data_IF_822607837924
#
_entry.id   IF_822607837924
#
_cell.length_a   1.000
_cell.length_b   1.000
_cell.length_c   1.000
_cell.angle_alpha   90.00
_cell.angle_beta   90.00
_cell.angle_gamma   90.00
#
_symmetry.space_group_name_H-M   'P 1'
#
loop_
_entity.id
_entity.type
_entity.pdbx_description
1 polymer ?
#
# COMPACT_ATOMS: atom_id res chain seq x y z
N UNK A 1 -22.53 -40.54 83.68
CA UNK A 1 -22.84 -39.32 83.28
C UNK A 1 -21.96 -38.41 82.67
N UNK A 2 -22.37 -38.06 81.41
CA UNK A 2 -21.14 -37.28 80.41
C UNK A 2 -21.83 -36.06 80.21
N UNK A 3 -21.26 -34.88 80.57
CA UNK A 3 -21.86 -33.47 79.71
C UNK A 3 -21.74 -33.23 78.28
N UNK A 4 -22.27 -32.63 77.81
CA UNK A 4 -22.50 -32.61 76.34
C UNK A 4 -22.12 -31.16 76.10
N UNK A 5 -20.74 -30.59 75.62
CA UNK A 5 -20.45 -29.05 75.12
C UNK A 5 -21.45 -28.53 74.06
N UNK A 6 -21.93 -27.52 74.15
CA UNK A 6 -22.59 -26.97 73.13
C UNK A 6 -21.32 -25.81 72.73
N UNK A 7 -20.85 -26.19 71.08
CA UNK A 7 -20.27 -25.19 70.48
C UNK A 7 -21.14 -24.38 69.73
N UNK A 8 -20.72 -22.91 69.85
CA UNK A 8 -21.60 -21.97 69.07
C UNK A 8 -20.66 -21.33 67.84
N UNK A 9 -20.86 -21.58 67.00
CA UNK A 9 -20.37 -21.41 65.75
C UNK A 9 -21.43 -19.72 65.33
N UNK A 10 -20.19 -18.52 65.58
CA UNK A 10 -20.98 -17.43 64.58
C UNK A 10 -20.29 -17.37 63.33
N UNK A 11 -21.13 -17.40 62.43
CA UNK A 11 -20.95 -17.49 60.63
C UNK A 11 -20.40 -15.77 60.78
N UNK A 12 -19.12 -15.46 60.44
CA UNK A 12 -18.75 -14.35 60.00
C UNK A 12 -19.33 -14.08 58.23
N UNK A 13 -20.55 -13.44 58.01
CA UNK A 13 -20.50 -12.89 56.80
C UNK A 13 -19.81 -11.81 56.18
N UNK A 14 -18.73 -11.89 55.82
CA UNK A 14 -18.14 -11.02 54.47
C UNK A 14 -19.13 -10.56 53.34
N UNK A 15 -19.27 -9.75 53.53
CA UNK A 15 -20.26 -8.98 52.11
C UNK A 15 -18.84 -8.55 51.85
N UNK A 16 -18.17 -9.25 50.90
CA UNK A 16 -17.49 -8.78 49.09
C UNK A 16 -17.91 -7.94 48.43
N UNK A 17 -17.89 -6.72 48.36
CA UNK A 17 -18.43 -6.02 47.34
C UNK A 17 -17.57 -6.35 45.85
N UNK A 18 -17.97 -6.98 45.07
CA UNK A 18 -17.90 -7.00 44.00
C UNK A 18 -17.86 -6.00 43.32
N UNK A 19 -16.97 -4.72 42.88
CA UNK A 19 -16.90 -3.86 41.88
C UNK A 19 -17.08 -4.51 40.84
N UNK A 20 -17.89 -5.03 39.87
CA UNK A 20 -17.88 -4.96 38.15
C UNK A 20 -17.86 -3.75 37.56
N UNK A 21 -16.44 -3.06 37.63
CA UNK A 21 -16.31 -1.98 36.40
C UNK A 21 -16.58 -2.82 35.18
N UNK A 22 -18.21 -2.38 34.70
CA UNK A 22 -18.28 -2.52 33.76
C UNK A 22 -17.58 -1.58 32.79
N UNK A 23 -16.71 -1.92 31.78
CA UNK A 23 -15.64 -1.38 30.99
C UNK A 23 -16.85 -1.58 29.44
N UNK A 24 -17.20 -0.61 30.10
CA UNK A 24 -18.06 -0.06 28.19
C UNK A 24 -17.18 0.06 27.41
N UNK A 25 -16.86 -0.85 26.64
CA UNK A 25 -16.18 -1.19 25.19
C UNK A 25 -17.04 -0.30 24.52
N UNK A 26 -16.78 1.64 24.27
CA UNK A 26 -16.93 2.07 23.55
C UNK A 26 -16.45 1.83 22.16
N UNK A 27 -17.35 0.55 21.46
CA UNK A 27 -16.64 0.70 20.23
C UNK A 27 -16.94 1.66 19.53
N UNK A 28 -15.71 2.44 19.13
CA UNK A 28 -15.86 3.93 18.64
C UNK A 28 -16.59 3.70 17.17
N UNK A 29 -17.68 3.94 16.58
CA UNK A 29 -18.01 3.65 15.28
C UNK A 29 -17.48 4.97 14.30
N UNK A 30 -16.47 4.04 13.48
CA UNK A 30 -15.79 4.45 12.84
C UNK A 30 -16.79 5.52 11.73
N UNK A 31 -16.54 6.45 11.81
CA UNK A 31 -17.04 7.81 11.38
C UNK A 31 -16.35 8.06 9.98
N UNK A 32 -16.93 8.12 8.79
CA UNK A 32 -16.77 7.87 7.02
C UNK A 32 -16.92 9.36 6.74
N UNK A 33 -16.65 10.58 6.60
CA UNK A 33 -17.01 12.32 5.69
C UNK A 33 -16.90 12.01 4.41
N UNK A 34 -17.90 12.57 3.65
CA UNK A 34 -17.54 12.40 2.52
C UNK A 34 -16.75 14.09 1.97
N UNK A 35 -15.60 13.74 1.40
CA UNK A 35 -14.54 14.37 0.86
C UNK A 35 -14.94 15.00 -1.03
N UNK A 36 -14.98 16.59 -0.83
CA UNK A 36 -15.78 17.37 -2.18
C UNK A 36 -14.44 17.12 -3.06
N UNK A 37 -14.09 17.43 -4.50
CA UNK A 37 -12.61 17.37 -5.41
C UNK A 37 -12.91 16.57 -5.91
N UNK A 38 -13.47 15.08 -5.95
CA UNK A 38 -13.61 14.39 -7.02
C UNK A 38 -14.52 14.57 -7.96
N UNK A 39 -14.29 14.36 -9.11
CA UNK A 39 -14.89 14.39 -10.60
C UNK A 39 -15.85 13.39 -11.12
N UNK A 40 -15.96 12.21 -10.42
CA UNK A 40 -16.78 11.52 -10.77
C UNK A 40 -16.63 10.23 -9.15
N UNK A 41 -17.96 9.60 -9.06
CA UNK A 41 -17.93 9.03 -7.71
C UNK A 41 -18.34 9.71 -6.41
N UNK A 42 -17.85 9.00 -5.43
CA UNK A 42 -18.20 9.53 -4.09
C UNK A 42 -16.46 9.59 -3.64
N UNK A 43 -16.20 9.81 -3.15
CA UNK A 43 -14.86 10.20 -1.78
C UNK A 43 -15.35 10.34 -0.70
N UNK A 44 -14.76 9.04 0.29
CA UNK A 44 -15.10 8.72 1.88
C UNK A 44 -13.63 9.15 2.41
N UNK A 45 -13.69 9.57 3.87
CA UNK A 45 -12.57 9.94 4.35
C UNK A 45 -13.18 9.47 5.66
N UNK A 46 -12.38 8.79 6.14
CA UNK A 46 -11.87 8.13 7.82
C UNK A 46 -10.71 8.90 8.06
N UNK A 47 -10.70 9.58 9.30
CA UNK A 47 -9.81 10.80 10.12
C UNK A 47 -8.50 9.50 10.44
N UNK A 48 -7.21 9.88 11.07
CA UNK A 48 -6.27 9.06 11.70
C UNK A 48 -6.47 8.03 13.06
N UNK A 49 -7.81 8.28 13.33
CA UNK A 49 -8.14 7.08 14.59
C UNK A 49 -7.74 5.87 14.45
N UNK A 50 -8.00 5.33 12.97
CA UNK A 50 -7.57 4.09 12.93
C UNK A 50 -6.01 3.73 13.03
N UNK A 51 -5.57 4.95 12.57
CA UNK A 51 -3.87 4.53 12.23
C UNK A 51 -2.85 4.16 13.94
N UNK A 52 -4.00 3.69 14.65
CA UNK A 52 -3.03 3.18 16.17
C UNK A 52 -2.09 2.62 16.62
N UNK A 53 -0.91 3.23 16.38
CA UNK A 53 0.71 3.11 17.33
C UNK A 53 1.42 2.37 16.43
N UNK A 54 1.63 2.15 14.87
CA UNK A 54 2.72 1.39 14.16
C UNK A 54 3.21 2.56 13.40
N UNK A 55 2.48 3.38 13.08
CA UNK A 55 3.53 4.40 11.45
C UNK A 55 2.54 5.53 12.11
N UNK A 56 2.96 6.52 11.87
CA UNK A 56 2.17 8.08 11.85
C UNK A 56 0.80 7.86 11.80
N UNK A 57 0.33 8.90 12.43
CA UNK A 57 -1.28 9.27 12.07
C UNK A 57 -1.77 9.87 10.91
N UNK A 58 -2.48 9.18 9.84
CA UNK A 58 -3.20 9.85 8.50
C UNK A 58 -4.44 8.98 8.17
N UNK A 59 -5.08 10.25 7.72
CA UNK A 59 -6.53 9.78 7.06
C UNK A 59 -5.88 8.38 5.65
N UNK A 60 -7.11 8.03 5.86
CA UNK A 60 -7.71 6.83 4.73
C UNK A 60 -9.06 7.38 4.03
N UNK A 61 -8.93 7.41 2.95
CA UNK A 61 -9.82 7.66 1.58
C UNK A 61 -10.10 6.70 0.71
N UNK A 62 -11.60 6.49 0.86
CA UNK A 62 -11.85 5.21 0.05
C UNK A 62 -12.88 5.83 -0.89
N UNK A 63 -12.28 5.84 -2.36
CA UNK A 63 -13.14 6.07 -3.79
C UNK A 63 -13.97 5.21 -3.71
N UNK A 64 -15.75 5.68 -3.97
CA UNK A 64 -16.61 4.57 -4.76
C UNK A 64 -16.45 5.12 -6.21
N UNK A 65 -17.03 3.84 -7.08
CA UNK A 65 -17.58 4.66 -8.21
C UNK A 65 -18.80 5.08 -8.48
N UNK A 66 -19.17 5.35 -9.35
CA UNK A 66 -20.65 6.17 -9.61
C UNK A 66 -21.47 5.09 -9.75
N UNK A 67 -21.03 3.72 -9.72
CA UNK A 67 -21.97 2.76 -9.51
C UNK A 67 -22.03 1.63 -8.76
N UNK A 68 -21.49 2.18 -7.58
CA UNK A 68 -21.50 1.51 -6.36
C UNK A 68 -22.84 1.81 -5.66
N UNK A 69 -23.96 0.48 -5.09
CA UNK A 69 -24.69 0.69 -4.58
C UNK A 69 -25.04 -0.59 -3.44
N UNK A 70 -23.63 -0.74 -2.91
CA UNK A 70 -23.70 -0.89 -1.74
C UNK A 70 -24.04 -2.51 -1.35
N UNK A 71 -24.55 -3.08 -2.53
CA UNK A 71 -24.97 -4.41 -2.89
C UNK A 71 -24.26 -5.45 -3.32
N UNK A 72 -23.43 -5.00 -4.52
CA UNK A 72 -22.71 -5.75 -5.60
C UNK A 72 -21.18 -5.62 -4.90
N UNK A 73 -20.10 -6.97 -5.05
CA UNK A 73 -19.46 -6.97 -4.58
C UNK A 73 -17.89 -6.29 -5.92
N UNK A 74 -16.79 -5.31 -5.04
CA UNK A 74 -15.92 -4.94 -5.98
C UNK A 74 -15.32 -5.18 -5.73
N UNK A 75 -13.74 -5.36 -6.63
CA UNK A 75 -12.39 -5.54 -6.81
C UNK A 75 -11.64 -4.07 -5.92
N UNK A 76 -10.62 -4.54 -5.37
CA UNK A 76 -10.13 -3.33 -4.36
C UNK A 76 -8.59 -2.62 -5.15
N UNK A 77 -8.32 -1.81 -5.36
CA UNK A 77 -7.29 -1.13 -5.54
C UNK A 77 -6.67 -0.30 -4.43
N UNK A 78 -5.76 -1.00 -3.70
CA UNK A 78 -4.86 -0.33 -2.58
C UNK A 78 -3.42 0.55 -3.40
N UNK A 79 -3.93 2.12 -3.52
CA UNK A 79 -3.12 2.90 -4.30
C UNK A 79 -2.27 4.16 -3.52
N UNK A 80 -1.03 3.90 -3.35
CA UNK A 80 0.01 4.67 -2.62
C UNK A 80 -0.40 6.07 -3.01
N UNK A 81 0.69 7.22 -2.75
CA UNK A 81 0.63 8.71 -2.83
C UNK A 81 -1.12 9.23 -2.26
N UNK A 82 -1.93 8.62 -1.80
CA UNK A 82 -3.46 9.19 -1.61
C UNK A 82 -3.68 10.40 -1.62
N UNK A 83 -3.08 11.21 -1.37
CA UNK A 83 -3.57 12.26 -1.36
C UNK A 83 -3.18 13.54 -2.68
N UNK A 84 -2.94 12.30 -3.88
CA UNK A 84 -1.98 12.90 -5.22
C UNK A 84 -2.98 12.41 -6.42
N UNK A 85 -3.87 11.78 -5.95
CA UNK A 85 -4.80 10.92 -6.76
C UNK A 85 -6.19 11.43 -7.86
N UNK A 86 -6.76 12.49 -7.00
CA UNK A 86 -8.16 13.00 -7.06
C UNK A 86 -8.13 14.21 -7.16
N UNK A 87 -7.71 15.32 -7.02
CA UNK A 87 -7.56 16.82 -6.98
C UNK A 87 -6.17 17.20 -7.00
N UNK A 88 -5.94 18.12 -8.16
CA UNK A 88 -5.38 19.00 -8.47
C UNK A 88 -5.04 19.98 -7.80
N UNK A 89 -6.33 20.61 -6.94
CA UNK A 89 -6.14 21.79 -6.34
C UNK A 89 -5.41 21.27 -5.08
N UNK A 90 -5.58 20.52 -4.54
CA UNK A 90 -5.50 20.01 -3.05
C UNK A 90 -3.78 19.48 -2.79
N UNK A 91 -3.01 18.90 -3.76
CA UNK A 91 -1.71 18.67 -4.22
C UNK A 91 -0.97 19.69 -4.08
N UNK A 92 0.16 19.30 -3.54
CA UNK A 92 1.45 20.21 -3.41
C UNK A 92 2.06 21.15 -5.15
N UNK A 93 2.11 20.08 -5.87
CA UNK A 93 2.60 20.51 -7.40
C UNK A 93 1.29 21.00 -8.11
N UNK A 94 0.10 20.83 -7.71
CA UNK A 94 -1.44 20.95 -8.28
C UNK A 94 -1.63 20.17 -9.86
N UNK A 95 -1.12 19.05 -9.40
CA UNK A 95 -1.56 17.59 -10.72
C UNK A 95 -2.18 16.90 -9.17
N UNK A 96 -2.66 15.98 -10.67
CA UNK A 96 -3.30 14.57 -9.82
C UNK A 96 -3.15 13.30 -10.85
N UNK A 97 -3.56 12.13 -10.64
CA UNK A 97 -3.72 10.86 -11.07
C UNK A 97 -4.67 10.84 -12.07
N UNK A 98 -6.09 11.60 -11.59
CA UNK A 98 -7.70 11.40 -12.25
C UNK A 98 -7.71 10.36 -12.37
N UNK A 99 -7.32 9.46 -10.99
CA UNK A 99 -8.07 8.31 -11.03
C UNK A 99 -9.21 7.84 -10.91
N UNK A 100 -10.10 8.49 -9.90
CA UNK A 100 -11.87 8.07 -10.44
C UNK A 100 -12.13 8.51 -11.79
N UNK A 101 -11.89 9.44 -12.57
CA UNK A 101 -12.66 9.73 -13.70
C UNK A 101 -11.82 8.44 -14.71
N UNK A 102 -10.59 8.57 -14.54
CA UNK A 102 -10.18 6.88 -15.57
C UNK A 102 -10.78 5.68 -14.58
N UNK A 103 -10.94 4.99 -13.49
CA UNK A 103 -11.82 4.15 -13.43
C UNK A 103 -13.12 3.74 -13.26
N UNK A 104 -13.87 5.15 -13.44
CA UNK A 104 -14.85 5.11 -13.34
C UNK A 104 -15.82 5.14 -15.14
N UNK A 105 -14.71 5.51 -15.84
CA UNK A 105 -14.85 5.44 -17.49
C UNK A 105 -14.81 4.03 -17.41
N UNK A 106 -13.22 3.33 -17.31
CA UNK A 106 -13.20 1.74 -17.23
C UNK A 106 -14.36 1.25 -17.11
N UNK A 107 -15.20 1.21 -15.65
CA UNK A 107 -16.36 0.44 -15.39
C UNK A 107 -17.48 1.02 -16.41
N UNK A 108 -17.69 2.04 -16.83
CA UNK A 108 -18.81 2.30 -17.36
C UNK A 108 -18.97 1.53 -18.95
N UNK A 109 -17.64 1.42 -19.48
CA UNK A 109 -17.46 0.98 -20.91
C UNK A 109 -17.24 -0.80 -20.36
N UNK A 110 -17.68 -1.13 -19.32
CA UNK A 110 -17.62 -2.22 -19.14
C UNK A 110 -15.42 -2.68 -19.28
N UNK A 111 -14.99 -2.19 -19.32
CA UNK A 111 -13.49 -3.01 -19.60
C UNK A 111 -13.09 -3.59 -18.19
N UNK A 112 -13.61 -3.13 -17.30
CA UNK A 112 -12.94 -3.41 -16.01
C UNK A 112 -13.49 -4.47 -15.26
N UNK A 113 -13.44 -4.72 -14.13
CA UNK A 113 -14.72 -5.38 -13.02
C UNK A 113 -14.66 -3.72 -12.07
N UNK A 114 -15.91 -3.90 -11.71
CA UNK A 114 -16.05 -2.35 -10.53
C UNK A 114 -14.99 -2.88 -9.99
N UNK A 115 -14.69 -1.57 -9.15
CA UNK A 115 -13.57 -1.29 -8.52
C UNK A 115 -13.41 -0.24 -7.71
N UNK A 116 -13.27 -0.30 -6.16
CA UNK A 116 -12.92 0.68 -5.43
C UNK A 116 -11.49 1.00 -5.14
N UNK A 117 -11.30 1.76 -5.00
CA UNK A 117 -9.96 2.73 -4.93
C UNK A 117 -10.01 3.20 -3.06
N UNK A 118 -9.02 2.49 -2.61
CA UNK A 118 -8.20 2.51 -1.52
C UNK A 118 -6.90 3.46 -1.51
N UNK A 119 -7.19 4.95 -0.98
CA UNK A 119 -5.74 5.75 -1.16
C UNK A 119 -5.42 5.68 -0.05
N UNK A 120 -3.87 5.47 -0.03
CA UNK A 120 -3.23 5.15 1.27
C UNK A 120 -2.24 6.28 0.88
N UNK A 121 -2.34 7.51 1.85
CA UNK A 121 -1.64 8.79 2.66
C UNK A 121 -0.25 7.73 2.77
N UNK A 122 0.63 8.67 2.44
CA UNK A 122 1.88 8.71 3.37
C UNK A 122 2.83 9.87 4.43
N UNK A 123 3.39 9.78 5.39
CA UNK A 123 3.36 10.38 6.41
C UNK A 123 4.28 11.37 6.28
N UNK A 124 4.37 12.35 4.97
CA UNK A 124 4.88 13.23 4.51
C UNK A 124 6.31 12.92 4.57
N UNK A 125 7.35 13.65 5.61
CA UNK A 125 8.85 13.99 5.56
C UNK A 125 9.17 12.00 5.64
N UNK A 126 8.05 11.57 6.49
CA UNK A 126 8.29 9.51 6.43
C UNK A 126 8.28 8.79 5.03
N UNK A 127 7.54 9.55 4.20
CA UNK A 127 7.60 8.62 2.78
C UNK A 127 8.70 7.91 2.67
N UNK A 128 10.13 8.54 2.19
CA UNK A 128 10.83 7.59 1.68
C UNK A 128 11.10 6.91 3.05
N UNK A 129 10.74 6.62 4.25
CA UNK A 129 11.46 5.83 5.04
C UNK A 129 10.08 4.24 5.11
N UNK A 130 8.74 4.97 4.83
CA UNK A 130 7.92 4.19 4.38
C UNK A 130 7.96 3.17 3.62
N UNK A 131 8.67 3.76 2.48
CA UNK A 131 8.37 3.19 1.02
C UNK A 131 10.32 2.30 0.40
N UNK A 132 10.74 2.33 1.22
CA UNK A 132 11.81 1.80 0.96
C UNK A 132 11.81 0.69 1.65
N UNK A 133 11.87 -0.26 0.90
CA UNK A 133 12.38 -1.78 0.79
C UNK A 133 12.48 -2.56 2.10
N UNK A 134 12.29 -2.82 2.86
CA UNK A 134 13.00 -2.98 4.22
C UNK A 134 14.37 -4.38 3.94
N UNK A 135 13.56 -5.66 3.44
CA UNK A 135 14.74 -6.51 3.12
C UNK A 135 15.91 -6.32 2.53
N UNK A 136 15.49 -5.56 1.20
CA UNK A 136 16.31 -4.88 0.60
C UNK A 136 17.57 -4.09 1.22
N UNK A 137 17.14 -3.29 2.24
CA UNK A 137 17.85 -2.22 3.05
C UNK A 137 18.79 -2.58 3.69
N UNK A 138 18.15 -4.48 4.39
CA UNK A 138 18.59 -4.83 5.42
C UNK A 138 20.26 -5.56 4.88
N UNK A 139 20.10 -5.68 3.65
CA UNK A 139 21.12 -6.16 2.68
C UNK A 139 22.14 -4.89 2.54
N UNK A 140 22.20 -4.11 2.17
CA UNK A 140 22.42 -2.97 2.15
C UNK A 140 23.51 -2.36 3.55
N UNK A 141 22.35 -2.36 4.39
CA UNK A 141 23.07 -2.09 5.71
C UNK A 141 24.04 -2.70 6.10
N UNK A 142 23.95 -4.08 5.99
CA UNK A 142 25.20 -4.76 6.16
C UNK A 142 26.64 -4.47 5.41
N UNK A 143 26.03 -3.77 3.99
CA UNK A 143 27.92 -3.63 3.19
C UNK A 143 28.30 -1.67 3.54
N UNK A 144 27.77 -1.20 4.33
CA UNK A 144 27.79 0.16 4.82
C UNK A 144 27.97 0.36 6.49
N UNK A 145 29.18 1.40 6.37
CA UNK A 145 29.56 1.81 7.81
C UNK A 145 27.92 2.46 9.25
N UNK A 146 27.83 2.78 9.82
CA UNK A 146 27.29 3.66 10.63
C UNK A 146 27.38 4.92 10.43
N UNK A 147 28.56 5.49 9.92
CA UNK A 147 28.89 7.24 9.11
C UNK A 147 28.09 7.34 7.92
N UNK A 148 28.48 5.85 7.14
CA UNK A 148 27.93 6.09 6.09
C UNK A 148 26.32 6.22 5.98
N UNK A 149 25.77 5.35 6.63
CA UNK A 149 23.96 5.40 6.86
C UNK A 149 23.82 6.17 7.82
N UNK A 150 24.72 7.01 8.67
CA UNK A 150 23.98 8.71 8.89
C UNK A 150 24.11 9.61 7.88
N UNK A 151 25.41 9.56 7.13
CA UNK A 151 24.94 10.38 6.16
C UNK A 151 23.76 10.64 5.14
N UNK A 152 23.67 8.99 4.88
CA UNK A 152 22.47 8.82 3.79
C UNK A 152 21.04 9.28 4.63
N UNK A 153 20.70 9.06 5.56
CA UNK A 153 19.63 9.31 6.31
C UNK A 153 19.46 11.27 6.67
N UNK A 154 20.73 11.80 6.87
CA UNK A 154 20.94 12.65 6.61
C UNK A 154 20.42 13.78 5.65
N UNK A 155 20.78 13.16 4.47
CA UNK A 155 19.78 14.09 2.98
C UNK A 155 18.40 13.56 2.69
N UNK A 156 17.99 12.54 3.49
CA UNK A 156 16.63 12.00 4.08
C UNK A 156 15.71 13.38 4.72
N UNK A 157 16.44 13.83 5.58
CA UNK A 157 15.61 14.89 7.05
C UNK A 157 15.73 14.24 7.86
N UNK A 158 16.54 12.80 8.51
CA UNK A 158 16.63 12.25 9.33
C UNK A 158 18.38 12.23 10.01
N UNK A 159 18.08 12.57 11.36
CA UNK A 159 19.18 13.09 12.13
C UNK A 159 19.76 11.66 13.02
N UNK A 160 19.03 10.67 12.80
CA UNK A 160 19.75 9.18 13.04
C UNK A 160 19.80 8.46 11.93
N UNK A 161 20.29 6.81 11.88
CA UNK A 161 20.18 5.77 11.10
C UNK A 161 19.12 6.20 10.41
N UNK A 162 19.01 5.59 8.65
CA UNK A 162 17.78 5.66 7.82
C UNK A 162 16.65 4.88 8.71
N UNK A 163 15.60 5.24 9.02
CA UNK A 163 15.01 4.44 9.96
C UNK A 163 14.01 3.89 9.02
N UNK A 164 14.22 3.07 8.08
CA UNK A 164 13.28 2.28 7.49
C UNK A 164 11.97 1.27 7.86
N UNK A 165 10.71 1.81 7.73
CA UNK A 165 9.67 1.27 8.07
C UNK A 165 8.85 0.76 7.17
N UNK A 166 8.94 -0.24 6.08
CA UNK A 166 8.12 -0.22 4.88
C UNK A 166 7.37 -1.57 5.63
N UNK A 167 7.84 -2.28 6.26
CA UNK A 167 7.40 -3.69 7.15
C UNK A 167 6.27 -2.79 7.70
N UNK A 168 6.50 -2.35 8.96
CA UNK A 168 5.58 -1.46 9.81
C UNK A 168 4.37 -0.94 8.90
N UNK A 169 4.57 0.05 7.96
CA UNK A 169 3.74 -0.04 6.79
C UNK A 169 2.88 -0.87 6.07
N UNK A 170 3.29 -1.84 5.84
CA UNK A 170 2.43 -3.05 4.90
C UNK A 170 1.71 -4.16 6.32
N UNK A 171 2.59 -4.38 7.44
CA UNK A 171 1.60 -4.69 8.59
C UNK A 171 0.06 -3.34 8.72
N UNK A 172 -0.07 -1.95 8.93
CA UNK A 172 -0.75 -1.10 8.74
C UNK A 172 -1.54 -1.70 8.00
N UNK A 173 -1.29 -1.70 6.48
CA UNK A 173 -2.22 -1.73 5.21
C UNK A 173 -2.74 -3.41 5.37
N UNK A 174 -2.37 -4.12 5.97
CA UNK A 174 -2.95 -6.35 5.95
C UNK A 174 -3.46 -6.16 6.75
N UNK A 175 -3.43 -6.06 8.04
CA UNK A 175 -3.77 -5.93 9.23
C UNK A 175 -4.64 -4.97 10.31
N UNK A 176 -4.54 -3.88 9.40
CA UNK A 176 -5.64 -2.52 9.93
C UNK A 176 -6.48 -1.99 8.90
N UNK A 177 -6.22 -1.80 7.75
CA UNK A 177 -6.23 -1.14 6.67
C UNK A 177 -7.23 -2.00 5.58
N UNK A 178 -6.92 -3.31 5.30
CA UNK A 178 -7.75 -4.19 4.40
C UNK A 178 -8.73 -4.87 5.63
N UNK A 179 -8.57 -4.98 6.76
CA UNK A 179 -9.81 -5.68 7.69
C UNK A 179 -10.73 -4.76 7.43
N UNK A 180 -10.48 -3.34 7.57
CA UNK A 180 -11.49 -2.55 7.84
C UNK A 180 -12.05 -2.35 6.64
N UNK A 181 -11.45 -1.98 5.41
CA UNK A 181 -12.18 -1.94 3.94
C UNK A 181 -13.57 -3.33 3.76
N UNK A 182 -13.18 -4.50 4.13
CA UNK A 182 -13.73 -5.77 3.65
C UNK A 182 -14.81 -5.80 4.82
N UNK A 183 -14.52 -4.94 5.93
CA UNK A 183 -15.93 -5.21 6.70
C UNK A 183 -16.64 -3.94 6.74
N UNK A 184 -16.18 -3.14 5.73
CA UNK A 184 -17.06 -1.73 5.53
C UNK A 184 -17.97 -1.43 4.49
N UNK A 185 -17.15 -2.16 3.21
CA UNK A 185 -17.80 -2.20 1.79
C UNK A 185 -18.03 -3.33 1.29
N UNK A 186 -19.07 -3.29 0.21
CA UNK A 186 -19.04 -4.60 -0.48
C UNK A 186 -17.73 -5.17 -1.66
N UNK A 187 -16.95 -5.59 -0.92
CA UNK A 187 -15.53 -6.13 -1.80
C UNK A 187 -15.51 -7.25 -1.79
N UNK A 188 -15.19 -7.94 -3.03
CA UNK A 188 -14.05 -9.37 -2.68
C UNK A 188 -12.93 -9.39 -1.97
N UNK A 189 -12.66 -10.21 -1.21
CA UNK A 189 -11.35 -10.00 0.07
C UNK A 189 -10.74 -10.92 -0.22
N UNK A 190 -10.59 -11.87 -1.45
CA UNK A 190 -9.65 -12.67 -2.07
C UNK A 190 -8.48 -11.88 -2.86
N UNK A 191 -7.30 -12.91 -2.63
CA UNK A 191 -5.93 -12.03 -3.75
C UNK A 191 -6.43 -11.67 -5.07
N UNK A 192 -7.74 -12.46 -5.84
CA UNK A 192 -7.46 -12.41 -7.23
C UNK A 192 -8.30 -11.37 -7.51
N UNK A 193 -9.10 -10.53 -6.84
CA UNK A 193 -9.43 -9.15 -6.80
C UNK A 193 -8.73 -8.14 -6.10
N UNK A 194 -7.85 -8.23 -5.61
CA UNK A 194 -7.12 -7.57 -4.60
C UNK A 194 -5.95 -6.64 -5.39
N UNK A 195 -5.61 -5.48 -5.80
CA UNK A 195 -4.02 -5.24 -5.68
C UNK A 195 -3.70 -3.71 -5.48
N UNK A 196 -2.31 -3.88 -5.47
CA UNK A 196 -1.73 -2.60 -5.19
C UNK A 196 -0.87 -1.72 -5.97
N UNK A 197 -0.66 -0.58 -6.10
CA UNK A 197 -0.07 0.14 -7.48
C UNK A 197 0.22 1.38 -6.45
N UNK A 198 1.20 2.01 -7.07
CA UNK A 198 1.84 3.28 -7.22
C UNK A 198 2.91 3.51 -8.19
N UNK A 199 3.74 4.77 -8.12
CA UNK A 199 4.78 5.14 -8.54
C UNK A 199 6.33 5.78 -7.85
N UNK A 200 7.18 5.50 -8.63
CA UNK A 200 8.43 5.83 -8.51
C UNK A 200 9.29 5.28 -6.49
N UNK A 201 8.94 5.67 -5.99
CA UNK A 201 9.29 4.76 -4.34
C UNK A 201 7.80 3.88 -3.94
N UNK A 202 6.72 4.71 -4.50
CA UNK A 202 5.37 4.24 -4.37
C UNK A 202 5.44 2.62 -5.16
N UNK A 203 5.90 2.77 -6.36
CA UNK A 203 6.27 1.21 -7.45
C UNK A 203 7.06 0.33 -6.70
N UNK A 204 8.09 0.57 -5.86
CA UNK A 204 9.08 -0.46 -4.98
C UNK A 204 8.03 -0.68 -4.39
N UNK A 205 7.05 -0.22 -3.18
CA UNK A 205 6.63 -0.54 -1.97
C UNK A 205 5.28 -1.77 -2.99
N UNK A 206 5.12 -1.27 -4.16
CA UNK A 206 3.86 -2.38 -4.44
C UNK A 206 4.28 -3.40 -4.81
N UNK A 207 5.92 -3.64 -5.36
CA UNK A 207 6.48 -5.03 -6.22
C UNK A 207 6.85 -5.43 -4.49
N UNK A 208 7.48 -4.82 -3.35
CA UNK A 208 7.55 -5.12 -2.02
C UNK A 208 6.07 -5.87 -1.67
N UNK A 209 5.23 -4.93 -1.64
CA UNK A 209 3.62 -5.65 -0.79
C UNK A 209 3.26 -6.87 -1.65
N UNK A 210 3.35 -6.78 -2.68
CA UNK A 210 3.22 -8.65 -3.79
C UNK A 210 4.49 -9.40 -3.33
N UNK A 211 5.49 -9.26 -3.40
CA UNK A 211 6.16 -10.15 -2.43
C UNK A 211 6.64 -10.60 -1.19
N UNK A 212 5.89 -9.61 -0.26
CA UNK A 212 5.72 -10.03 1.33
C UNK A 212 4.34 -10.50 1.67
N UNK A 213 3.19 -10.41 0.91
CA UNK A 213 2.11 -10.87 1.18
C UNK A 213 1.27 -11.20 0.03
N UNK A 214 1.81 -12.11 -1.19
CA UNK A 214 1.49 -12.67 -2.06
C UNK A 214 -0.08 -13.71 -1.90
N UNK A 215 -0.26 -13.66 -0.62
CA UNK A 215 -1.46 -14.49 -0.71
C UNK A 215 -2.62 -13.37 -0.45
N UNK A 216 -2.68 -11.54 -0.25
CA UNK A 216 -3.17 -10.39 0.14
C UNK A 216 -2.90 -9.98 -1.04
N UNK A 217 -2.86 -9.80 -1.71
CA UNK A 217 -2.12 -8.78 -3.32
C UNK A 217 -1.93 -10.01 -4.26
N UNK A 218 -2.83 -10.13 -4.99
CA UNK A 218 -2.91 -10.62 -6.76
C UNK A 218 -2.27 -10.07 -7.89
N UNK A 219 -2.43 -8.55 -7.74
CA UNK A 219 -1.59 -7.95 -8.58
C UNK A 219 -0.84 -6.85 -8.18
N UNK A 220 0.41 -6.28 -8.41
CA UNK A 220 0.92 -4.86 -8.39
C UNK A 220 1.14 -4.16 -9.37
N UNK A 221 1.00 -3.01 -9.43
CA UNK A 221 1.19 -1.85 -10.37
C UNK A 221 2.52 -1.16 -9.84
N UNK A 222 4.06 -1.06 -10.74
CA UNK A 222 4.61 -0.61 -10.41
C UNK A 222 4.80 0.82 -11.67
N UNK A 223 4.52 1.88 -11.49
CA UNK A 223 5.30 2.72 -12.51
C UNK A 223 5.74 3.46 -12.28
N UNK A 224 6.80 3.95 -12.90
CA UNK A 224 8.08 4.37 -12.79
C UNK A 224 8.78 4.33 -11.84
N UNK A 225 9.17 2.85 -11.66
CA UNK A 225 10.03 2.51 -10.24
C UNK A 225 10.95 2.84 -10.05
N UNK A 226 11.01 3.59 -8.94
CA UNK A 226 12.33 4.18 -8.41
C UNK A 226 13.76 3.18 -8.27
N UNK A 227 14.19 2.55 -8.91
CA UNK A 227 15.03 1.29 -8.91
C UNK A 227 16.70 1.70 -8.82
N UNK A 228 17.02 3.12 -9.02
CA UNK A 228 18.00 3.57 -8.43
C UNK A 228 18.31 3.86 -6.83
N UNK A 229 17.25 3.62 -6.12
CA UNK A 229 16.71 4.54 -4.74
C UNK A 229 17.46 5.46 -3.90
N UNK A 230 17.56 6.20 -4.63
CA UNK A 230 18.47 7.68 -4.47
C UNK A 230 18.72 8.33 -5.73
N UNK A 231 19.02 9.31 -5.37
CA UNK A 231 19.38 11.04 -6.37
C UNK A 231 20.74 10.98 -6.98
N UNK A 232 21.91 9.71 -6.53
CA UNK A 232 22.67 9.80 -6.93
C UNK A 232 23.18 8.39 -7.95
N UNK A 233 24.29 7.91 -9.05
CA UNK A 233 24.39 6.95 -9.29
C UNK A 233 25.07 6.07 -8.42
N UNK A 234 24.49 4.72 -8.41
CA UNK A 234 25.07 3.54 -7.55
C UNK A 234 24.31 2.46 -8.24
N UNK A 235 25.29 0.85 -7.98
CA UNK A 235 24.58 0.14 -7.96
C UNK A 235 24.25 -0.68 -7.03
N UNK A 236 24.57 -0.81 -6.21
CA UNK A 236 24.54 -1.22 -4.37
C UNK A 236 22.99 -1.22 -4.17
N UNK A 237 22.18 0.04 -4.17
CA UNK A 237 20.81 -0.44 -4.05
C UNK A 237 19.99 -0.96 -4.88
N UNK A 238 20.09 -0.75 -6.40
CA UNK A 238 19.50 -1.82 -8.20
C UNK A 238 19.91 -3.00 -7.63
N UNK A 239 21.18 -3.33 -7.32
CA UNK A 239 21.85 -4.89 -7.20
C UNK A 239 20.86 -5.36 -5.74
N UNK A 240 20.89 -4.85 -4.83
CA UNK A 240 19.58 -5.42 -3.37
C UNK A 240 18.48 -5.60 -4.48
N UNK A 241 17.52 -4.57 -4.90
CA UNK A 241 16.27 -4.89 -5.38
C UNK A 241 16.47 -6.47 -6.19
N UNK A 242 17.45 -6.21 -7.24
CA UNK A 242 16.92 -7.51 -7.81
C UNK A 242 17.95 -8.36 -7.64
N UNK A 243 18.45 -9.06 -6.35
CA UNK A 243 18.61 -9.96 -5.22
C UNK A 243 17.36 -10.17 -4.47
N UNK A 244 16.56 -9.19 -4.16
CA UNK A 244 15.07 -9.39 -3.01
C UNK A 244 14.39 -9.59 -4.40
N UNK A 245 14.06 -9.32 -5.92
CA UNK A 245 13.72 -9.90 -6.64
C UNK A 245 13.71 -11.51 -7.13
N UNK A 246 14.73 -11.62 -7.23
CA UNK A 246 15.14 -13.14 -7.80
C UNK A 246 15.39 -13.83 -6.53
N UNK A 247 14.93 -13.78 -5.24
CA UNK A 247 14.61 -14.49 -3.93
C UNK A 247 13.64 -14.40 -3.92
N UNK A 248 12.41 -13.49 -4.47
CA UNK A 248 11.08 -13.58 -3.94
C UNK A 248 9.77 -13.35 -4.93
N UNK A 249 10.42 -12.88 -5.54
CA UNK A 249 9.33 -12.75 -6.81
C UNK A 249 8.87 -14.40 -8.13
N UNK A 250 8.78 -15.21 -7.98
CA UNK A 250 8.64 -16.19 -8.67
C UNK A 250 7.12 -16.50 -9.41
N UNK A 251 6.82 -16.98 -10.24
CA UNK A 251 5.13 -17.30 -10.88
C UNK A 251 4.38 -18.47 -9.99
N UNK A 252 4.76 -19.14 -9.15
CA UNK A 252 4.45 -19.80 -8.08
C UNK A 252 4.03 -19.47 -6.75
N UNK A 253 4.62 -18.18 -6.84
CA UNK A 253 4.80 -17.56 -5.48
C UNK A 253 3.73 -16.48 -5.74
N UNK A 254 3.82 -15.75 -6.79
CA UNK A 254 2.99 -13.89 -6.65
C UNK A 254 2.51 -14.03 -7.95
N UNK A 255 1.47 -13.07 -7.90
CA UNK A 255 0.02 -13.06 -8.84
C UNK A 255 0.58 -12.49 -10.18
N UNK A 256 0.00 -11.11 -10.60
CA UNK A 256 0.37 -10.49 -11.83
C UNK A 256 1.49 -9.26 -11.29
N UNK A 257 2.55 -8.86 -12.60
CA UNK A 257 3.43 -7.28 -11.87
C UNK A 257 3.03 -7.00 -13.58
N UNK A 258 2.70 -5.77 -13.20
CA UNK A 258 2.85 -4.36 -14.62
C UNK A 258 4.13 -3.41 -14.04
N UNK A 259 5.22 -2.78 -14.63
CA UNK A 259 5.73 -2.18 -14.59
C UNK A 259 5.68 -1.11 -16.02
N UNK A 260 6.26 0.01 -15.82
CA UNK A 260 6.35 1.06 -16.96
C UNK A 260 7.34 2.00 -16.36
N UNK A 261 7.46 2.92 -17.51
CA UNK A 261 9.00 3.87 -17.41
C UNK A 261 8.15 5.03 -18.54
N UNK A 262 8.52 6.25 -18.43
CA UNK A 262 8.91 7.26 -19.55
C UNK A 262 10.43 7.20 -19.83
N UNK A 263 10.85 8.27 -20.03
CA UNK A 263 12.01 8.84 -21.32
C UNK A 263 12.58 9.93 -20.69
N UNK A 264 11.66 10.70 -20.14
CA UNK A 264 11.98 12.51 -19.40
C UNK A 264 12.16 12.54 -17.96
N UNK A 265 12.93 13.47 -17.99
CA UNK A 265 13.42 13.70 -16.02
C UNK A 265 13.49 12.43 -15.66
N UNK A 266 13.45 12.43 -14.52
CA UNK A 266 13.63 10.73 -13.55
C UNK A 266 13.81 9.60 -14.56
N UNK A 267 12.57 9.58 -15.48
CA UNK A 267 12.55 8.12 -15.77
C UNK A 267 13.69 8.15 -16.75
N UNK A 268 14.17 8.86 -17.01
CA UNK A 268 15.61 9.02 -18.39
C UNK A 268 16.72 8.49 -17.87
N UNK A 269 16.61 7.78 -16.74
CA UNK A 269 18.00 6.95 -16.24
C UNK A 269 16.95 5.55 -16.12
N UNK A 270 15.86 4.83 -16.01
CA UNK A 270 15.30 4.28 -15.76
C UNK A 270 15.43 3.10 -16.30
N UNK A 271 15.26 3.12 -18.25
CA UNK A 271 15.48 1.96 -18.45
C UNK A 271 16.13 0.92 -18.50
N UNK A 272 17.60 1.32 -18.40
CA UNK A 272 18.51 -0.09 -18.14
C UNK A 272 18.47 -0.63 -16.45
N UNK A 273 17.78 0.19 -15.59
CA UNK A 273 17.48 -0.91 -14.44
C UNK A 273 16.44 -1.87 -14.65
N UNK A 274 15.18 -1.19 -15.51
CA UNK A 274 14.29 -1.82 -15.63
C UNK A 274 14.57 -3.19 -16.40
N UNK A 275 15.36 -3.02 -17.38
CA UNK A 275 16.08 -4.35 -18.50
C UNK A 275 16.61 -5.47 -17.65
N UNK A 276 17.43 -4.50 -16.51
CA UNK A 276 17.74 -6.08 -15.00
C UNK A 276 17.10 -6.37 -14.22
N UNK A 277 16.05 -5.87 -14.29
CA UNK A 277 14.58 -6.40 -13.55
C UNK A 277 13.80 -7.32 -14.48
N UNK A 278 13.45 -7.31 -15.40
CA UNK A 278 13.26 -7.66 -16.99
C UNK A 278 14.06 -9.39 -17.03
N UNK A 279 15.27 -8.99 -16.94
CA UNK A 279 16.28 -10.42 -17.25
C UNK A 279 15.96 -11.18 -16.03
N UNK A 280 15.90 -10.92 -14.54
CA UNK A 280 15.47 -11.38 -13.53
C UNK A 280 14.23 -12.01 -13.39
N UNK A 281 13.21 -11.28 -13.58
CA UNK A 281 11.77 -12.13 -13.87
C UNK A 281 11.86 -13.13 -15.12
N UNK A 282 12.66 -13.10 -15.94
CA UNK A 282 12.83 -13.96 -17.41
C UNK A 282 13.52 -15.38 -16.63
N UNK A 283 14.35 -14.76 -15.66
CA UNK A 283 15.39 -16.11 -15.26
C UNK A 283 14.72 -16.85 -14.22
N UNK A 284 13.62 -16.13 -13.44
CA UNK A 284 12.73 -16.71 -12.23
C UNK A 284 11.51 -17.80 -12.89
N UNK A 285 11.47 -17.47 -14.33
CA UNK A 285 10.79 -18.02 -15.11
C UNK A 285 9.19 -17.42 -15.55
N UNK A 286 9.05 -16.47 -15.59
CA UNK A 286 7.82 -15.70 -15.67
C UNK A 286 8.21 -15.55 -17.16
N UNK A 287 6.66 -15.12 -17.81
CA UNK A 287 6.68 -15.04 -19.33
C UNK A 287 6.35 -13.56 -19.60
N UNK A 288 6.90 -12.87 -20.19
CA UNK A 288 6.26 -11.55 -20.84
C UNK A 288 5.23 -11.86 -21.75
N UNK A 289 3.72 -10.53 -21.09
CA UNK A 289 2.50 -10.57 -21.85
C UNK A 289 2.02 -11.37 -21.38
N UNK A 290 2.22 -12.26 -20.55
CA UNK A 290 1.10 -13.14 -19.10
C UNK A 290 0.92 -12.68 -17.94
N UNK A 291 1.80 -12.50 -17.08
CA UNK A 291 1.56 -12.81 -15.93
C UNK A 291 2.30 -11.47 -15.18
N UNK A 292 3.36 -10.98 -16.42
CA UNK A 292 3.73 -9.75 -15.96
C UNK A 292 4.15 -8.97 -17.61
N UNK A 293 4.06 -7.84 -17.43
CA UNK A 293 4.55 -6.76 -18.38
C UNK A 293 5.49 -5.68 -17.95
N UNK A 294 6.37 -5.33 -18.77
CA UNK A 294 7.00 -4.16 -18.98
C UNK A 294 6.83 -3.15 -20.21
N UNK A 295 6.45 -1.66 -19.94
CA UNK A 295 5.74 -1.12 -20.93
C UNK A 295 6.99 0.45 -20.88
N UNK A 296 7.28 0.45 -22.13
CA UNK A 296 8.32 1.86 -22.35
C UNK A 296 6.87 3.19 -22.84
N UNK A 297 7.24 3.97 -22.20
CA UNK A 297 6.24 5.22 -22.96
C UNK A 297 7.50 6.61 -23.57
N UNK A 298 7.94 6.54 -24.42
CA UNK A 298 8.80 7.45 -24.84
C UNK A 298 8.20 9.32 -24.93
N UNK A 299 8.66 9.84 -24.24
CA UNK A 299 8.58 11.28 -24.32
C UNK A 299 7.86 11.89 -22.96
N UNK A 300 7.58 10.41 -22.06
CA UNK A 300 6.53 10.30 -21.05
C UNK A 300 7.31 11.08 -19.86
N UNK A 301 7.35 11.98 -18.80
CA UNK A 301 7.97 12.19 -17.76
C UNK A 301 7.73 11.64 -16.47
N UNK A 302 8.72 11.77 -15.14
CA UNK A 302 8.29 11.44 -14.19
C UNK A 302 7.00 12.17 -13.01
N UNK A 303 5.78 12.04 -13.46
CA UNK A 303 4.96 12.98 -12.91
C UNK A 303 3.46 12.45 -12.97
N UNK A 304 2.87 13.10 -12.22
CA UNK A 304 1.03 12.72 -12.34
C UNK A 304 0.24 13.12 -13.67
N UNK A 305 0.63 13.72 -14.50
CA UNK A 305 0.01 14.05 -15.95
C UNK A 305 0.45 13.14 -16.45
N UNK A 306 1.55 12.96 -17.12
CA UNK A 306 2.75 11.74 -17.26
C UNK A 306 1.76 10.27 -17.05
N UNK A 307 1.61 9.73 -15.75
CA UNK A 307 1.18 8.59 -15.01
C UNK A 307 -0.80 8.72 -15.62
N UNK A 308 -1.34 10.02 -15.16
CA UNK A 308 -3.01 9.89 -15.36
C UNK A 308 -2.73 9.75 -17.03
N UNK A 309 -1.91 9.76 -17.90
CA UNK A 309 -2.41 9.72 -19.48
C UNK A 309 -2.65 7.96 -20.11
N UNK A 310 -1.21 7.34 -19.56
CA UNK A 310 -1.47 5.93 -19.25
C UNK A 310 -1.47 4.96 -18.26
N UNK A 311 -2.45 5.81 -16.82
CA UNK A 311 -3.28 4.49 -16.04
C UNK A 311 -4.07 3.87 -16.42
N UNK A 312 -4.68 4.22 -17.55
CA UNK A 312 -5.67 3.28 -17.99
C UNK A 312 -5.33 1.37 -18.54
N UNK A 313 -4.03 1.58 -18.80
CA UNK A 313 -3.38 0.40 -19.06
C UNK A 313 -3.24 -0.63 -18.21
N UNK A 314 -2.22 -0.17 -16.90
CA UNK A 314 -2.34 -1.33 -15.79
C UNK A 314 -3.73 -1.10 -14.87
N UNK A 315 -4.66 -0.25 -15.15
CA UNK A 315 -6.02 -0.53 -13.98
C UNK A 315 -6.64 -1.83 -15.37
N UNK A 316 -6.45 -1.66 -17.11
CA UNK A 316 -6.90 -2.77 -17.29
C UNK A 316 -6.44 -3.86 -16.98
N UNK A 317 -4.79 -4.26 -17.33
CA UNK A 317 -4.58 -5.35 -16.50
C UNK A 317 -4.52 -5.66 -15.43
N UNK A 318 -4.57 -5.41 -14.44
CA UNK A 318 -4.98 -5.82 -12.67
C UNK A 318 -6.44 -6.17 -13.06
N UNK A 319 -7.56 -5.87 -13.67
CA UNK A 319 -9.09 -5.88 -13.61
C UNK A 319 -9.82 -6.15 -14.51
N UNK A 320 -9.36 -6.35 -16.25
CA UNK A 320 -9.95 -6.71 -17.40
C UNK A 320 -10.96 -7.50 -16.88
N UNK A 321 -12.27 -7.34 -17.41
CA UNK A 321 -13.54 -8.75 -17.00
C UNK A 321 -12.83 -9.69 -18.13
N UNK A 322 -12.89 -11.10 -17.85
CA UNK A 322 -12.73 -11.86 -18.30
C UNK A 322 -13.43 -12.32 -19.54
N UNK A 323 -13.48 -12.30 -20.46
CA UNK A 323 -14.61 -12.89 -22.04
C UNK A 323 -14.81 -13.84 -21.56
#
# INVERSE_FOLDING_TARGET
MKPYFFALFAALFLLSCNSTSTQSDVTAVLQWDTVSGVSAGTLLRLDSSHTKGTISARPLDVWLPSTYDGKRKHAVLYMYDGQMLFDANSTWNHQEWRVDEIMDSLIAIKTTLPTIIVALHHGGVMRNFEYFPQKPFQTLRAQFSDSTMAAIASRYGSDTAFPVKSDAYLHYMVDVVKPLVDATFQVYSDKSATAVAGSSMGGLMSMYAIGEYPEVFGTALCMSTHWPGGFSPNEEIPNAFQKYLSENITPDRVGKIYFDYGTETLDAMYEPFQNQVNSVLEANGFISGERWVTQKFPGAAHDEKSWAKRLHIPLTFAFAKQR
#
